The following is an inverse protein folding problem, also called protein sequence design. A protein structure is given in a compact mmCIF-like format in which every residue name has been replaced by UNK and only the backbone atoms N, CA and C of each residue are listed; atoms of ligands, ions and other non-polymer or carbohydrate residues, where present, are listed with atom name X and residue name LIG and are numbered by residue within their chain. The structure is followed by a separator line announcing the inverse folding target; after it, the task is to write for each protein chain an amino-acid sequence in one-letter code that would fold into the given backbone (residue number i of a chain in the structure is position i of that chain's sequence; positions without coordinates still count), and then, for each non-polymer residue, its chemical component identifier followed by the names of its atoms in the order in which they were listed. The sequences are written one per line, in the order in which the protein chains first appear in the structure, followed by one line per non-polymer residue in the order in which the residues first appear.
data_IF_898112693185
#
_entry.id   IF_898112693185
#
_cell.length_a   1.000
_cell.length_b   1.000
_cell.length_c   1.000
_cell.angle_alpha   90.00
_cell.angle_beta   90.00
_cell.angle_gamma   90.00
#
_symmetry.space_group_name_H-M   'P 1'
#
loop_
_entity.id
_entity.type
_entity.pdbx_description
1 polymer ?
#
# COMPACT_ATOMS: atom_id res chain seq x y z
N UNK A 1 -23.25 34.18 -19.19
CA UNK A 1 -22.12 32.91 -20.29
C UNK A 1 -21.81 31.80 -18.85
N UNK A 2 -22.03 30.15 -18.89
CA UNK A 2 -21.59 29.29 -18.38
C UNK A 2 -20.02 29.30 -17.38
N UNK A 3 -19.85 28.88 -16.27
CA UNK A 3 -20.53 26.86 -16.47
C UNK A 3 -19.92 26.20 -14.98
N UNK A 4 -19.86 26.23 -14.40
CA UNK A 4 -20.43 24.91 -14.44
C UNK A 4 -19.27 23.33 -14.61
N UNK A 5 -18.10 23.81 -13.93
CA UNK A 5 -17.21 23.17 -14.25
C UNK A 5 -16.36 22.27 -13.18
N UNK A 6 -16.94 21.88 -11.81
CA UNK A 6 -16.42 20.94 -10.74
C UNK A 6 -17.31 20.06 -10.02
N UNK A 7 -18.03 19.52 -11.22
CA UNK A 7 -18.80 17.72 -10.36
C UNK A 7 -17.94 16.40 -11.06
N UNK A 8 -17.33 16.22 -12.37
CA UNK A 8 -17.29 15.67 -12.85
C UNK A 8 -16.11 14.47 -12.72
N UNK A 9 -15.64 14.22 -11.64
CA UNK A 9 -14.54 13.40 -11.07
C UNK A 9 -15.28 12.27 -9.90
N UNK A 10 -16.65 12.12 -9.77
CA UNK A 10 -17.16 11.90 -8.61
C UNK A 10 -18.14 10.62 -9.02
N UNK A 11 -18.10 10.10 -10.60
CA UNK A 11 -19.00 9.31 -10.92
C UNK A 11 -18.24 7.96 -11.31
N UNK A 12 -17.09 8.12 -11.82
CA UNK A 12 -16.39 6.98 -12.31
C UNK A 12 -15.63 6.06 -11.45
N UNK A 13 -15.65 5.96 -9.97
CA UNK A 13 -15.95 4.76 -9.09
C UNK A 13 -17.05 4.06 -8.54
N UNK A 14 -18.39 4.09 -9.40
CA UNK A 14 -19.37 3.20 -9.37
C UNK A 14 -19.44 2.42 -10.91
N UNK A 15 -18.53 2.15 -11.45
CA UNK A 15 -18.83 1.65 -12.46
C UNK A 15 -17.97 0.04 -12.35
N UNK A 16 -18.39 -0.03 -12.00
CA UNK A 16 -17.17 -1.93 -11.79
C UNK A 16 -18.09 -2.74 -10.80
N UNK A 17 -19.73 -2.14 -10.83
CA UNK A 17 -20.73 -3.51 -10.83
C UNK A 17 -21.65 -3.72 -12.07
N UNK A 18 -21.19 -3.80 -13.16
CA UNK A 18 -21.42 -4.23 -14.22
C UNK A 18 -21.62 -6.08 -14.63
N UNK A 19 -23.05 -6.48 -14.60
CA UNK A 19 -23.41 -7.47 -14.97
C UNK A 19 -24.41 -8.39 -14.09
N UNK A 20 -25.46 -7.92 -13.43
CA UNK A 20 -26.26 -8.95 -13.04
C UNK A 20 -27.74 -9.21 -14.30
N UNK A 21 -27.33 -9.47 -15.28
CA UNK A 21 -28.29 -9.86 -16.13
C UNK A 21 -29.14 -11.40 -15.55
N UNK A 22 -30.27 -11.28 -16.10
CA UNK A 22 -31.02 -12.49 -15.90
C UNK A 22 -31.61 -12.56 -14.70
N UNK A 23 -32.78 -12.13 -13.66
CA UNK A 23 -33.61 -12.93 -12.99
C UNK A 23 -34.22 -13.07 -14.06
N UNK A 24 -34.89 -14.97 -14.39
CA UNK A 24 -35.52 -15.82 -14.65
C UNK A 24 -35.22 -16.97 -14.05
N UNK A 25 -36.00 -17.80 -14.00
CA UNK A 25 -37.38 -17.78 -13.59
C UNK A 25 -38.06 -18.28 -12.10
N UNK A 26 -38.86 -17.99 -11.59
CA UNK A 26 -40.14 -18.51 -10.29
C UNK A 26 -40.56 -19.64 -11.13
N UNK A 27 -39.49 -20.90 -11.25
CA UNK A 27 -40.81 -22.30 -11.16
C UNK A 27 -41.21 -22.35 -10.12
N UNK A 28 -42.49 -21.75 -10.34
CA UNK A 28 -43.51 -22.61 -9.09
C UNK A 28 -43.77 -24.38 -9.36
N UNK A 29 -44.28 -24.55 -7.93
CA UNK A 29 -44.89 -26.12 -7.53
C UNK A 29 -43.84 -27.29 -8.01
N UNK A 30 -44.03 -27.68 -6.11
CA UNK A 30 -43.60 -29.11 -5.80
C UNK A 30 -42.29 -29.99 -5.61
N UNK A 31 -42.21 -29.73 -4.54
CA UNK A 31 -41.28 -30.97 -4.07
C UNK A 31 -39.68 -30.49 -3.32
N UNK A 32 -40.23 -30.72 -1.87
CA UNK A 32 -38.93 -31.07 -0.74
C UNK A 32 -37.55 -30.43 -1.17
N UNK A 33 -37.29 -29.63 -0.24
CA UNK A 33 -35.66 -29.10 0.16
C UNK A 33 -35.01 -30.38 0.09
N UNK A 34 -34.27 -30.25 0.04
CA UNK A 34 -32.86 -30.28 0.84
C UNK A 34 -31.57 -29.34 0.40
N UNK A 35 -31.25 -28.54 1.50
CA UNK A 35 -29.84 -28.22 1.40
C UNK A 35 -28.90 -27.64 0.80
N UNK A 36 -28.74 -25.76 1.09
CA UNK A 36 -27.63 -25.49 1.87
C UNK A 36 -26.71 -26.40 1.42
N UNK A 37 -26.10 -26.16 0.75
CA UNK A 37 -24.09 -26.30 0.45
C UNK A 37 -23.72 -25.07 -0.77
N UNK A 38 -24.12 -24.09 -0.16
CA UNK A 38 -23.26 -22.95 -1.01
C UNK A 38 -21.83 -22.70 -0.30
N UNK A 39 -20.68 -23.33 -1.06
CA UNK A 39 -19.47 -23.11 -0.63
C UNK A 39 -19.38 -21.68 -0.13
N UNK A 40 -18.86 -21.79 0.89
CA UNK A 40 -18.08 -20.00 1.90
C UNK A 40 -17.10 -20.09 0.84
N UNK A 41 -16.36 -19.47 -0.45
CA UNK A 41 -15.59 -19.28 -1.05
C UNK A 41 -14.30 -18.88 0.25
N UNK A 42 -13.50 -19.81 -0.26
CA UNK A 42 -12.48 -19.33 1.04
C UNK A 42 -12.01 -17.42 0.42
N UNK A 43 -12.25 -17.13 1.81
CA UNK A 43 -11.97 -15.27 2.38
C UNK A 43 -10.43 -15.38 2.20
N UNK A 44 -9.74 -15.53 0.66
CA UNK A 44 -8.57 -14.86 0.68
C UNK A 44 -8.35 -13.66 1.29
N UNK A 45 -7.79 -14.34 2.75
CA UNK A 45 -7.08 -12.95 3.65
C UNK A 45 -6.38 -12.35 2.43
N UNK A 46 -6.86 -10.80 2.19
CA UNK A 46 -5.87 -10.14 1.60
C UNK A 46 -4.48 -9.48 2.49
N UNK A 47 -3.33 -10.42 1.56
CA UNK A 47 -2.37 -10.38 2.50
C UNK A 47 -1.87 -8.78 3.39
N UNK A 48 -1.93 -8.13 4.21
CA UNK A 48 -1.60 -6.93 4.78
C UNK A 48 -0.58 -6.49 4.37
N UNK A 49 -0.33 -5.13 4.30
CA UNK A 49 0.81 -4.82 3.78
C UNK A 49 1.20 -3.77 4.83
N UNK A 50 2.07 -4.18 5.73
CA UNK A 50 2.56 -3.03 6.65
C UNK A 50 4.04 -3.01 6.66
N UNK A 51 4.06 -2.34 7.42
CA UNK A 51 5.98 -1.30 7.57
C UNK A 51 6.65 -2.44 8.28
N UNK A 52 7.95 -2.55 7.68
CA UNK A 52 8.55 -3.13 8.81
C UNK A 52 9.68 -2.43 9.17
N UNK A 53 10.58 -2.70 10.52
CA UNK A 53 11.10 -2.20 11.10
C UNK A 53 12.05 -3.42 11.14
N UNK A 54 13.67 -3.61 11.23
CA UNK A 54 14.91 -4.26 11.70
C UNK A 54 14.61 -4.58 12.89
N UNK A 55 14.58 -5.94 13.63
CA UNK A 55 14.79 -6.45 14.89
C UNK A 55 15.73 -5.29 15.92
N UNK A 56 16.78 -4.97 15.35
CA UNK A 56 17.59 -4.20 16.45
C UNK A 56 17.52 -2.43 16.67
N UNK A 57 16.05 -2.57 16.91
CA UNK A 57 15.42 -0.97 17.07
C UNK A 57 13.79 -1.49 17.81
N UNK A 58 13.29 -1.08 18.82
CA UNK A 58 13.06 -1.29 19.42
C UNK A 58 11.99 0.17 19.04
N UNK A 59 11.72 0.42 18.32
CA UNK A 59 10.34 1.90 17.92
C UNK A 59 9.06 1.65 18.74
N UNK A 60 8.92 2.64 18.86
CA UNK A 60 6.95 2.64 19.25
C UNK A 60 6.56 2.84 17.96
N UNK A 61 4.97 2.11 18.19
CA UNK A 61 4.11 2.22 16.80
C UNK A 61 3.63 3.16 16.19
N UNK A 62 4.51 3.05 14.74
CA UNK A 62 4.66 4.47 13.83
C UNK A 62 3.46 4.42 13.54
N UNK A 63 2.61 5.78 13.65
CA UNK A 63 1.68 6.25 13.05
C UNK A 63 1.79 6.69 11.74
N UNK A 64 0.63 6.29 10.92
CA UNK A 64 1.02 7.02 9.56
C UNK A 64 1.66 8.66 9.07
N UNK A 65 1.70 9.40 10.31
CA UNK A 65 2.02 11.05 9.80
C UNK A 65 3.73 10.61 9.66
N UNK A 66 4.13 10.05 10.72
CA UNK A 66 5.64 9.48 11.12
C UNK A 66 5.78 8.94 9.95
N UNK A 67 5.36 7.50 9.28
CA UNK A 67 6.10 7.18 8.33
C UNK A 67 5.83 7.75 7.08
N UNK A 68 4.74 8.85 6.35
CA UNK A 68 4.93 9.67 5.30
C UNK A 68 6.13 10.46 5.91
N UNK A 69 6.35 10.95 6.89
CA UNK A 69 7.38 11.90 7.17
C UNK A 69 9.07 11.24 6.84
N UNK A 70 9.44 9.61 7.42
CA UNK A 70 10.38 8.91 7.28
C UNK A 70 10.21 8.70 5.46
N UNK A 71 9.24 8.20 4.47
CA UNK A 71 9.20 8.08 3.68
C UNK A 71 9.18 9.16 2.16
N UNK A 72 8.47 10.43 2.92
CA UNK A 72 9.30 11.77 2.11
C UNK A 72 10.70 11.78 2.34
N UNK A 73 11.38 11.25 3.42
CA UNK A 73 12.70 12.09 4.05
C UNK A 73 12.73 12.97 4.45
N UNK A 74 11.75 13.24 5.50
CA UNK A 74 11.28 14.19 5.90
C UNK A 74 12.21 14.25 7.38
N UNK A 75 11.67 13.23 7.74
CA UNK A 75 12.58 12.78 8.72
C UNK A 75 13.53 11.95 8.34
N UNK A 76 14.86 11.91 9.09
CA UNK A 76 16.45 11.14 8.92
C UNK A 76 16.81 10.57 9.80
N UNK A 77 16.03 11.05 10.73
CA UNK A 77 16.69 10.69 12.19
C UNK A 77 15.30 10.06 12.97
N UNK A 78 15.72 8.68 14.07
CA UNK A 78 15.01 7.86 14.64
C UNK A 78 14.68 8.64 16.29
N UNK A 79 13.76 8.32 16.67
CA UNK A 79 13.90 9.05 18.30
C UNK A 79 14.95 9.08 18.89
N UNK A 80 15.87 7.92 18.54
CA UNK A 80 17.23 7.52 19.48
C UNK A 80 18.63 7.79 18.66
N UNK A 81 18.39 9.29 17.93
CA UNK A 81 19.58 9.64 17.05
C UNK A 81 19.66 8.74 15.91
N UNK A 82 19.26 7.53 16.18
CA UNK A 82 20.37 6.29 14.90
C UNK A 82 19.37 7.21 13.18
N UNK A 83 20.39 7.31 12.20
CA UNK A 83 19.95 7.40 11.35
C UNK A 83 18.50 6.76 10.57
N UNK A 84 17.52 7.17 10.09
CA UNK A 84 16.76 6.08 8.90
C UNK A 84 17.33 5.73 7.89
N UNK A 85 17.39 4.46 7.78
CA UNK A 85 17.77 4.16 6.19
C UNK A 85 16.57 3.73 5.32
N UNK A 86 15.91 4.16 4.56
CA UNK A 86 14.69 3.38 3.85
C UNK A 86 15.06 2.96 2.78
N UNK A 87 14.47 1.80 2.56
CA UNK A 87 14.78 0.43 1.70
C UNK A 87 12.83 0.55 1.16
N UNK A 88 12.92 0.38 -0.36
CA UNK A 88 11.69 0.39 -1.19
C UNK A 88 12.41 -0.57 -2.41
N UNK A 89 11.02 -1.44 -2.98
CA UNK A 89 11.06 -1.86 -3.94
C UNK A 89 10.53 -0.80 -5.32
N UNK A 90 10.55 -2.05 -6.31
CA UNK A 90 10.57 -0.78 -7.71
C UNK A 90 9.08 -0.34 -7.50
N UNK A 91 8.98 0.88 -8.37
CA UNK A 91 7.88 1.70 -8.18
C UNK A 91 6.70 0.80 -8.88
N UNK A 92 7.22 -0.47 -10.15
CA UNK A 92 6.12 -0.82 -10.15
C UNK A 92 5.58 -2.55 -9.91
N UNK A 93 6.15 -2.88 -8.42
CA UNK A 93 6.47 -3.70 -7.73
C UNK A 93 4.66 -3.56 -6.88
N UNK A 94 3.71 -4.87 -7.39
CA UNK A 94 2.28 -4.95 -6.37
C UNK A 94 2.47 -4.67 -5.16
N UNK A 95 3.48 -5.22 -4.40
CA UNK A 95 3.67 -4.37 -3.00
C UNK A 95 4.11 -3.31 -2.71
N UNK A 96 4.72 -2.18 -3.64
CA UNK A 96 5.32 -1.13 -3.20
C UNK A 96 3.73 0.08 -3.78
N UNK A 97 2.74 -0.65 -4.59
CA UNK A 97 1.66 0.07 -4.83
C UNK A 97 0.72 0.12 -3.93
N UNK A 98 0.65 -0.96 -3.21
CA UNK A 98 -0.34 -1.39 -2.39
C UNK A 98 -0.10 -0.83 -1.19
N UNK A 99 1.42 -0.28 -0.82
CA UNK A 99 2.06 0.17 0.18
C UNK A 99 1.81 1.82 0.25
N UNK A 100 2.18 2.30 -1.13
CA UNK A 100 2.56 3.59 -0.96
C UNK A 100 0.28 4.19 -1.36
N UNK A 101 -0.28 3.42 -1.38
CA UNK A 101 -2.02 3.43 -1.56
C UNK A 101 -2.57 3.74 -0.29
N UNK A 102 -2.25 2.60 0.09
CA UNK A 102 -2.82 1.82 1.66
C UNK A 102 -2.44 2.34 2.66
N UNK A 103 -1.42 2.37 2.79
CA UNK A 103 -0.08 3.15 3.97
C UNK A 103 0.02 4.53 3.72
N UNK A 104 0.63 4.94 3.23
CA UNK A 104 0.87 6.04 2.94
C UNK A 104 -0.08 7.03 2.59
N UNK A 105 -1.16 6.83 1.68
CA UNK A 105 -2.17 7.16 1.21
C UNK A 105 -1.70 8.40 0.18
N UNK A 106 -0.76 7.88 -0.92
CA UNK A 106 -0.34 8.73 -1.76
C UNK A 106 0.02 7.74 -3.00
N UNK A 107 0.19 8.43 -4.26
CA UNK A 107 0.38 7.58 -5.39
C UNK A 107 2.08 7.25 -5.36
N UNK A 108 2.59 5.83 -6.47
CA UNK A 108 3.83 6.22 -6.68
C UNK A 108 5.16 7.18 -7.03
N UNK A 109 4.41 7.63 -8.05
CA UNK A 109 5.17 9.00 -8.95
C UNK A 109 5.11 10.03 -8.30
N UNK A 110 4.28 9.90 -6.69
CA UNK A 110 4.18 10.79 -6.02
C UNK A 110 5.25 11.20 -5.04
N UNK A 111 5.52 10.17 -4.46
CA UNK A 111 6.49 9.55 -3.45
C UNK A 111 7.98 9.84 -4.55
N UNK A 112 8.47 9.06 -5.80
CA UNK A 112 9.26 9.37 -6.79
C UNK A 112 9.35 11.15 -6.79
N UNK A 113 8.48 11.39 -7.56
CA UNK A 113 8.74 12.59 -7.73
C UNK A 113 9.47 13.41 -6.56
N UNK A 114 9.04 13.49 -5.18
CA UNK A 114 9.31 13.79 -4.06
C UNK A 114 10.95 13.32 -4.04
N UNK A 115 11.55 11.90 -4.25
CA UNK A 115 13.37 11.53 -4.41
C UNK A 115 13.66 12.12 -5.28
N UNK A 116 13.23 11.80 -6.66
CA UNK A 116 13.89 12.66 -7.94
C UNK A 116 14.38 14.62 -7.45
N UNK A 117 13.28 15.30 -7.25
CA UNK A 117 13.64 16.92 -6.47
C UNK A 117 15.10 17.01 -5.28
N UNK A 118 15.11 15.85 -4.39
CA UNK A 118 15.99 15.96 -3.25
C UNK A 118 16.96 15.71 -3.85
N UNK A 119 17.03 14.33 -4.75
CA UNK A 119 18.55 13.59 -6.19
C UNK A 119 19.10 15.05 -6.69
N UNK A 120 17.95 16.22 -7.38
CA UNK A 120 18.79 16.63 -8.48
C UNK A 120 18.73 18.21 -7.55
N UNK A 121 18.33 18.43 -6.97
CA UNK A 121 18.94 19.85 -5.67
C UNK A 121 19.82 19.10 -4.73
N UNK A 122 20.30 18.14 -4.71
CA UNK A 122 21.82 17.59 -3.78
C UNK A 122 21.01 17.42 -2.75
N UNK A 123 20.21 17.28 -1.75
CA UNK A 123 19.62 17.84 -0.57
C UNK A 123 19.30 16.36 0.20
N UNK A 124 19.20 15.62 -0.26
CA UNK A 124 19.58 14.09 0.42
C UNK A 124 19.56 12.92 -0.67
N UNK A 125 19.34 11.70 0.39
CA UNK A 125 20.04 10.58 0.04
C UNK A 125 18.61 9.90 -0.45
N UNK A 126 18.53 9.46 -1.64
CA UNK A 126 17.19 8.80 -1.79
C UNK A 126 17.43 7.60 -0.91
N UNK A 127 15.79 6.68 -1.09
CA UNK A 127 15.83 5.49 -0.90
C UNK A 127 16.81 4.39 -1.46
N UNK A 128 17.23 3.06 -1.23
CA UNK A 128 17.94 1.98 -1.06
C UNK A 128 16.66 1.11 -2.16
N UNK A 129 16.71 1.33 -3.37
CA UNK A 129 15.77 0.09 -3.77
C UNK A 129 16.19 -1.18 -3.66
N UNK A 130 15.33 -2.10 -3.48
CA UNK A 130 15.91 -3.67 -3.71
C UNK A 130 15.00 -4.42 -4.12
N UNK A 131 15.95 -5.42 -5.20
CA UNK A 131 14.47 -6.32 -5.91
C UNK A 131 13.81 -7.85 -5.45
N UNK A 132 13.50 -7.37 -4.53
CA UNK A 132 12.40 -8.83 -3.98
C UNK A 132 12.44 -8.37 -2.52
N UNK A 133 11.14 -9.20 -1.79
CA UNK A 133 11.18 -9.26 -0.18
C UNK A 133 11.82 -9.78 0.60
N UNK A 134 12.57 -11.01 -0.25
CA UNK A 134 13.82 -11.05 0.68
C UNK A 134 14.89 -10.65 1.19
N UNK A 135 15.15 -10.48 -0.26
CA UNK A 135 16.48 -8.96 0.19
C UNK A 135 15.89 -7.57 0.58
N UNK A 136 14.69 -7.30 0.90
CA UNK A 136 13.72 -6.41 1.98
C UNK A 136 13.95 -6.57 2.96
N UNK A 137 13.55 -7.20 3.50
CA UNK A 137 14.18 -8.50 4.66
C UNK A 137 15.17 -8.47 5.24
N UNK A 138 16.32 -9.06 4.72
CA UNK A 138 17.45 -9.28 4.95
C UNK A 138 18.33 -7.70 4.79
N UNK A 139 18.35 -6.93 3.83
CA UNK A 139 18.50 -5.67 3.93
C UNK A 139 18.03 -4.37 5.02
N UNK A 140 16.72 -4.68 5.76
CA UNK A 140 16.36 -4.03 6.50
C UNK A 140 17.32 -4.84 7.90
N UNK A 141 16.75 -6.12 8.46
CA UNK A 141 17.64 -6.15 9.64
C UNK A 141 18.95 -6.08 9.40
N UNK A 142 19.84 -6.66 8.71
CA UNK A 142 21.53 -6.01 8.45
C UNK A 142 21.45 -4.72 8.46
N UNK A 143 20.90 -3.35 8.39
CA UNK A 143 21.11 -2.18 8.91
C UNK A 143 20.51 -1.82 9.54
N UNK A 144 20.91 -1.01 10.59
CA UNK A 144 21.39 -0.25 11.79
C UNK A 144 20.25 1.04 11.53
N UNK A 145 18.97 1.24 11.94
CA UNK A 145 18.17 2.31 11.59
C UNK A 145 16.66 2.30 10.34
N UNK A 146 17.24 0.74 9.61
CA UNK A 146 16.42 0.30 8.40
C UNK A 146 15.24 -0.02 8.91
N UNK A 147 14.37 0.56 7.86
CA UNK A 147 12.85 0.11 7.63
C UNK A 147 12.74 -0.16 6.27
N UNK A 148 11.78 -0.96 5.91
CA UNK A 148 10.81 -1.18 4.66
C UNK A 148 9.33 -1.19 5.38
N UNK A 149 8.87 -2.61 4.19
CA UNK A 149 7.76 -3.28 4.31
C UNK A 149 7.54 -4.40 4.15
N UNK A 150 6.61 -5.07 4.56
CA UNK A 150 6.48 -6.90 3.49
C UNK A 150 4.81 -6.87 4.06
N UNK A 151 4.53 -8.01 3.47
CA UNK A 151 3.35 -8.18 3.20
C UNK A 151 3.43 -9.57 4.12
N UNK A 152 2.23 -9.62 5.37
CA UNK A 152 1.93 -10.47 6.19
C UNK A 152 0.78 -11.45 5.63
#
# INVERSE_FOLDING_TARGET
MSGFYLRTKCVAYLDARRGRRAALARCLLGGLLPLLLWPAGPASADPTVRPYTGSNHSNPPLDREQLRAIFFVRQTKWPNGTPVRVFVLPDRHALHIRFTKEVLGVYPYQLRSTWDRMVYSGTGVPPTVVQGVDEMRSRVDATPGGIGYLEE
#
